data_IF_831770535771
#
_entry.id   IF_831770535771
#
_cell.length_a   1.000
_cell.length_b   1.000
_cell.length_c   1.000
_cell.angle_alpha   90.00
_cell.angle_beta   90.00
_cell.angle_gamma   90.00
#
_symmetry.space_group_name_H-M   'P 1'
#
loop_
_entity.id
_entity.type
_entity.pdbx_description
1 polymer ?
#
# COMPACT_ATOMS: atom_id res chain seq x y z
N UNK A 1 -32.14 -9.46 -9.31
CA UNK A 1 -31.25 -8.77 -8.58
C UNK A 1 -30.10 -9.34 -9.03
N UNK A 2 -29.14 -8.82 -9.48
CA UNK A 2 -28.24 -8.78 -9.98
C UNK A 2 -27.30 -8.34 -8.96
N UNK A 3 -26.75 -9.10 -8.02
CA UNK A 3 -25.21 -8.91 -6.98
C UNK A 3 -24.27 -8.29 -7.65
N UNK A 4 -24.26 -7.03 -7.80
CA UNK A 4 -22.51 -6.78 -7.83
C UNK A 4 -21.64 -6.70 -7.21
N UNK A 5 -21.09 -7.99 -7.65
CA UNK A 5 -19.62 -7.93 -6.89
C UNK A 5 -18.67 -7.39 -6.94
N UNK A 6 -18.47 -6.53 -6.32
CA UNK A 6 -17.41 -5.73 -6.26
C UNK A 6 -16.17 -6.20 -6.17
N UNK A 7 -15.46 -5.97 -7.10
CA UNK A 7 -13.91 -7.00 -7.50
C UNK A 7 -13.24 -5.55 -6.59
N UNK A 8 -12.46 -6.22 -5.10
CA UNK A 8 -10.99 -5.83 -5.31
C UNK A 8 -10.36 -5.17 -6.55
N UNK A 9 -9.81 -4.68 -6.54
CA UNK A 9 -8.88 -4.26 -7.48
C UNK A 9 -7.43 -4.20 -6.81
N UNK A 10 -7.01 -5.65 -6.89
CA UNK A 10 -6.09 -6.08 -6.25
C UNK A 10 -4.82 -5.95 -7.41
N UNK A 11 -3.78 -5.30 -6.92
CA UNK A 11 -2.28 -4.59 -7.25
C UNK A 11 -1.53 -5.79 -7.12
N UNK A 12 -1.01 -6.78 -7.43
CA UNK A 12 -0.39 -7.93 -7.36
C UNK A 12 1.05 -7.12 -7.86
N UNK A 13 2.24 -7.32 -6.92
CA UNK A 13 3.67 -7.05 -7.48
C UNK A 13 4.03 -8.68 -6.59
N UNK A 14 5.29 -9.17 -7.54
CA UNK A 14 6.14 -9.80 -6.63
C UNK A 14 7.56 -9.50 -6.70
N UNK A 15 7.94 -10.00 -5.43
CA UNK A 15 8.91 -9.45 -4.97
C UNK A 15 10.18 -10.75 -5.72
N UNK A 16 11.24 -10.94 -6.40
CA UNK A 16 12.20 -11.86 -6.44
C UNK A 16 13.42 -11.58 -5.93
N UNK A 17 13.26 -12.89 -4.72
CA UNK A 17 14.74 -12.89 -3.65
C UNK A 17 15.23 -14.59 -4.10
N UNK A 18 16.47 -14.10 -5.05
CA UNK A 18 16.62 -15.82 -5.35
C UNK A 18 18.25 -15.55 -5.06
N UNK A 19 18.85 -14.32 -4.54
CA UNK A 19 20.36 -14.26 -4.93
C UNK A 19 21.40 -14.05 -3.56
N UNK A 20 20.64 -13.71 -2.49
CA UNK A 20 21.08 -13.37 -1.53
C UNK A 20 21.18 -13.94 0.25
N UNK A 21 21.42 -15.06 0.69
CA UNK A 21 21.02 -15.16 2.39
C UNK A 21 20.94 -14.16 3.69
N UNK A 22 21.24 -12.75 2.60
CA UNK A 22 21.48 -11.74 3.82
C UNK A 22 19.94 -10.68 3.66
N UNK A 23 19.03 -10.64 2.07
CA UNK A 23 18.10 -10.15 2.12
C UNK A 23 17.15 -10.56 2.51
N UNK A 24 16.09 -9.96 3.92
CA UNK A 24 15.16 -10.15 3.54
C UNK A 24 14.04 -9.60 2.98
N UNK A 25 12.47 -10.23 3.12
CA UNK A 25 11.54 -9.66 2.20
C UNK A 25 11.13 -8.33 2.19
N UNK A 26 11.79 -7.66 3.47
CA UNK A 26 11.33 -5.81 3.67
C UNK A 26 12.87 -5.31 3.02
N UNK A 27 13.76 -5.42 2.62
CA UNK A 27 14.71 -4.63 2.05
C UNK A 27 14.62 -5.19 0.70
N UNK A 28 14.19 -6.04 0.04
CA UNK A 28 13.46 -6.43 -1.41
C UNK A 28 12.04 -5.60 -1.74
N UNK A 29 11.81 -5.17 -1.04
CA UNK A 29 10.17 -4.28 -0.88
C UNK A 29 10.96 -3.07 -0.82
N UNK A 30 11.77 -2.67 -0.20
CA UNK A 30 12.50 -1.60 0.14
C UNK A 30 12.88 -1.04 -1.46
N UNK A 31 13.79 -2.20 -2.28
CA UNK A 31 14.45 -2.02 -3.41
C UNK A 31 13.15 -1.75 -4.36
N UNK A 32 12.32 -2.49 -4.03
CA UNK A 32 11.26 -2.25 -5.33
C UNK A 32 10.57 -1.00 -5.30
N UNK A 33 10.21 -0.80 -3.64
CA UNK A 33 9.40 0.87 -3.85
C UNK A 33 10.28 2.04 -4.56
N UNK A 34 11.66 1.41 -4.68
CA UNK A 34 12.71 2.84 -4.66
C UNK A 34 12.90 2.77 -6.43
N UNK A 35 12.83 1.16 -6.67
CA UNK A 35 12.89 1.17 -8.09
C UNK A 35 11.80 1.16 -9.55
N UNK A 36 10.56 1.12 -9.00
CA UNK A 36 9.53 1.00 -9.53
C UNK A 36 8.31 2.21 -8.90
N UNK A 37 8.08 2.81 -9.71
CA UNK A 37 6.97 4.21 -9.39
C UNK A 37 6.14 3.43 -9.58
N UNK A 38 4.91 2.63 -10.29
CA UNK A 38 3.88 2.46 -10.05
C UNK A 38 3.73 1.61 -8.68
N UNK A 39 4.44 0.74 -8.29
CA UNK A 39 4.57 0.19 -6.77
C UNK A 39 4.64 0.87 -5.72
N UNK A 40 5.38 2.19 -5.89
CA UNK A 40 5.29 3.47 -5.06
C UNK A 40 3.85 4.26 -4.92
N UNK A 41 3.63 4.66 -6.26
CA UNK A 41 1.78 5.20 -6.37
C UNK A 41 1.43 4.66 -4.98
N UNK A 42 1.14 2.97 -5.31
CA UNK A 42 0.42 2.60 -4.71
C UNK A 42 0.51 2.29 -3.04
N UNK A 43 1.61 2.12 -3.04
CA UNK A 43 1.72 2.39 -1.46
C UNK A 43 1.77 3.18 -0.68
N UNK A 44 2.07 4.92 -1.21
CA UNK A 44 1.78 6.08 -0.62
C UNK A 44 0.50 6.49 -1.11
N UNK A 45 -0.16 6.01 -1.98
CA UNK A 45 -1.38 6.77 -1.98
C UNK A 45 -2.54 6.87 -0.67
N UNK A 46 -3.09 8.14 -0.35
CA UNK A 46 -3.42 8.32 0.51
C UNK A 46 -4.59 7.77 0.91
N UNK A 47 -6.13 7.57 -0.27
CA UNK A 47 -6.87 7.62 0.25
C UNK A 47 -6.80 5.79 0.47
N UNK A 48 -5.81 4.84 0.51
CA UNK A 48 -6.09 3.81 0.81
C UNK A 48 -5.81 3.90 2.29
N UNK A 49 -6.76 2.64 3.22
CA UNK A 49 -6.78 3.21 5.02
C UNK A 49 -6.53 1.70 5.10
N UNK A 50 -6.47 0.66 4.32
CA UNK A 50 -5.95 -0.62 4.92
C UNK A 50 -5.33 -1.47 3.83
N UNK A 51 -4.51 -2.00 4.18
CA UNK A 51 -3.24 -3.04 3.42
C UNK A 51 -4.03 -4.27 3.95
N UNK A 52 -3.36 -5.26 3.40
CA UNK A 52 -3.12 -6.80 3.67
C UNK A 52 -1.84 -7.42 2.84
N UNK A 53 -1.25 -8.42 3.78
CA UNK A 53 0.28 -8.58 3.20
C UNK A 53 0.22 -9.88 3.25
N UNK A 54 0.56 -10.56 1.73
CA UNK A 54 0.96 -12.11 1.76
C UNK A 54 1.85 -12.71 1.00
N UNK A 55 2.69 -14.34 1.78
CA UNK A 55 3.81 -14.43 1.01
C UNK A 55 4.13 -15.83 1.17
N UNK A 56 4.60 -16.34 0.19
CA UNK A 56 4.55 -17.61 -0.57
C UNK A 56 5.81 -18.08 -1.01
N UNK A 57 6.24 -19.21 -0.54
CA UNK A 57 7.53 -19.58 -1.32
C UNK A 57 7.09 -20.78 -2.27
N UNK A 58 7.78 -20.25 -3.89
CA UNK A 58 7.70 -21.35 -4.41
C UNK A 58 9.03 -22.12 -5.00
N UNK A 59 8.63 -23.59 -5.05
CA UNK A 59 9.86 -24.64 -4.95
C UNK A 59 10.30 -25.47 -6.16
N UNK A 60 9.50 -24.22 -7.22
CA UNK A 60 9.65 -25.12 -8.59
C UNK A 60 11.02 -24.87 -9.44
N UNK A 61 11.97 -23.82 -8.51
CA UNK A 61 13.30 -24.20 -9.45
C UNK A 61 14.46 -23.07 -8.46
N UNK A 62 14.16 -22.15 -7.01
CA UNK A 62 14.92 -21.01 -6.75
C UNK A 62 14.49 -20.30 -5.62
N UNK A 63 13.68 -21.89 -4.62
CA UNK A 63 13.32 -21.36 -3.33
C UNK A 63 12.58 -19.54 -3.35
N UNK A 64 11.93 -19.40 -4.38
CA UNK A 64 11.37 -18.39 -4.82
C UNK A 64 9.99 -17.58 -3.63
N UNK A 65 10.55 -16.55 -2.83
CA UNK A 65 9.78 -15.92 -2.37
C UNK A 65 9.20 -14.61 -3.03
N UNK A 66 7.64 -15.23 -3.29
CA UNK A 66 6.41 -13.53 -3.73
C UNK A 66 5.87 -13.25 -2.42
N UNK A 67 5.86 -11.64 -2.51
CA UNK A 67 5.34 -11.10 -1.77
C UNK A 67 4.13 -10.39 -2.04
N UNK A 68 3.26 -9.71 -1.70
CA UNK A 68 1.56 -9.70 -2.38
C UNK A 68 0.86 -8.35 -1.32
N UNK A 69 0.94 -6.98 -1.68
CA UNK A 69 0.15 -6.77 -1.00
C UNK A 69 -1.26 -6.67 -1.25
N UNK A 70 -2.38 -6.28 -0.88
CA UNK A 70 -3.39 -5.87 -1.33
C UNK A 70 -4.02 -4.67 -0.01
N UNK A 71 -4.54 -3.55 -1.14
CA UNK A 71 -4.70 -2.79 -0.55
C UNK A 71 -6.47 -2.47 -0.74
N UNK A 72 -7.10 -2.01 0.05
CA UNK A 72 -8.84 -2.13 -0.14
C UNK A 72 -8.86 -0.26 -1.38
N UNK A 73 -7.76 0.57 -1.27
CA UNK A 73 -7.70 1.24 -2.58
C UNK A 73 -6.74 1.25 -3.74
N UNK A 74 -7.30 1.12 -4.83
CA UNK A 74 -6.10 1.51 -6.07
C UNK A 74 -5.81 2.69 -5.88
N UNK A 75 -4.44 3.05 -6.44
CA UNK A 75 -4.08 4.64 -6.90
C UNK A 75 -4.54 5.23 -8.30
N UNK A 76 -5.00 6.38 -8.97
CA UNK A 76 -5.79 6.22 -10.24
C UNK A 76 -3.92 5.92 -11.17
N UNK A 77 -4.26 5.97 -12.45
CA UNK A 77 -3.25 5.64 -13.06
C UNK A 77 -2.38 7.15 -13.40
N UNK A 78 -3.25 8.27 -13.50
CA UNK A 78 -3.01 9.33 -13.41
C UNK A 78 -2.40 10.44 -12.10
N UNK A 79 -2.19 9.18 -10.93
CA UNK A 79 -1.88 9.98 -9.81
C UNK A 79 -0.44 10.21 -9.81
N UNK A 80 -0.41 11.74 -9.10
CA UNK A 80 1.20 12.31 -9.47
C UNK A 80 1.52 12.69 -8.02
N UNK A 81 2.99 11.22 -7.70
CA UNK A 81 3.15 11.34 -6.57
C UNK A 81 4.09 12.54 -5.90
N UNK A 82 4.45 13.49 -6.94
CA UNK A 82 5.16 14.85 -6.45
C UNK A 82 4.34 15.67 -6.22
N UNK A 83 3.03 15.53 -5.66
CA UNK A 83 1.64 16.22 -5.54
C UNK A 83 1.14 15.54 -4.18
N UNK A 84 2.32 14.28 -3.38
CA UNK A 84 1.89 14.50 -2.31
C UNK A 84 2.73 15.43 -1.16
N UNK A 85 2.50 16.50 -1.51
CA UNK A 85 2.96 17.64 -0.30
C UNK A 85 2.11 17.49 1.33
N UNK A 86 2.86 18.56 2.08
CA UNK A 86 2.27 18.79 3.06
C UNK A 86 0.59 18.85 3.38
N UNK A 87 0.11 18.82 2.41
CA UNK A 87 -1.60 19.05 2.52
C UNK A 87 -2.12 17.42 3.06
N UNK A 88 -1.17 16.62 3.44
CA UNK A 88 -1.92 15.29 3.49
C UNK A 88 -1.30 14.63 4.81
N UNK A 89 -0.61 15.55 5.23
CA UNK A 89 -0.54 15.99 7.04
C UNK A 89 -1.27 16.36 7.80
N UNK A 90 -1.96 15.52 8.68
CA UNK A 90 -3.06 16.16 9.82
C UNK A 90 -2.10 16.27 10.85
N UNK A 91 -2.50 17.67 11.42
CA UNK A 91 -2.27 18.12 13.18
C UNK A 91 -2.90 16.62 13.83
N UNK A 92 -2.07 16.71 15.15
CA UNK A 92 -1.63 16.19 15.97
C UNK A 92 -3.51 16.58 16.80
N UNK A 93 -4.68 15.70 17.29
CA UNK A 93 -5.45 16.55 17.28
C UNK A 93 -6.47 17.17 16.58
N UNK A 94 -6.11 17.88 15.57
CA UNK A 94 -6.91 17.94 14.25
C UNK A 94 -7.78 16.92 13.49
N UNK A 95 -8.39 16.63 13.59
CA UNK A 95 -9.68 15.03 13.05
C UNK A 95 -10.06 15.82 11.71
N UNK A 96 -10.50 17.12 11.61
CA UNK A 96 -10.85 17.96 10.89
C UNK A 96 -10.09 18.19 9.33
N UNK A 97 -8.64 17.83 9.75
CA UNK A 97 -7.89 18.17 8.54
C UNK A 97 -7.74 16.64 7.75
N UNK A 98 -8.43 15.92 7.99
CA UNK A 98 -9.06 14.48 7.01
C UNK A 98 -9.77 14.37 6.46
N UNK A 99 -10.23 14.89 5.66
CA UNK A 99 -11.15 15.33 4.74
C UNK A 99 -11.20 14.07 3.16
N UNK A 100 -10.50 13.20 3.34
CA UNK A 100 -9.95 11.87 2.61
C UNK A 100 -10.49 11.02 3.04
N UNK A 101 -10.61 10.72 4.28
CA UNK A 101 -11.80 9.56 5.35
C UNK A 101 -12.89 10.17 6.25
N UNK A 102 -13.67 9.40 6.36
CA UNK A 102 -14.34 9.19 7.62
C UNK A 102 -15.17 7.97 8.00
N UNK A 103 -15.36 7.90 9.35
CA UNK A 103 -15.04 9.08 10.27
C UNK A 103 -13.65 9.06 10.33
N UNK A 104 -12.86 9.68 10.75
CA UNK A 104 -11.34 9.86 10.51
C UNK A 104 -10.55 10.36 12.11
N UNK A 105 -9.80 9.76 12.27
CA UNK A 105 -8.28 10.28 13.88
C UNK A 105 -7.62 10.18 12.71
N UNK A 106 -6.83 11.97 13.35
CA UNK A 106 -5.56 12.14 13.58
C UNK A 106 -4.35 11.43 14.15
N UNK A 107 -3.71 10.73 14.10
CA UNK A 107 -2.24 10.13 14.83
C UNK A 107 -0.91 10.12 14.24
N UNK A 108 0.05 10.60 13.82
CA UNK A 108 1.47 10.53 13.78
C UNK A 108 1.33 11.01 12.50
N UNK A 109 1.37 12.70 12.21
CA UNK A 109 0.72 12.81 11.75
C UNK A 109 0.03 12.39 10.08
N UNK A 110 -0.65 11.18 10.44
CA UNK A 110 -1.39 10.09 9.35
C UNK A 110 -3.08 10.57 10.20
N UNK A 111 -4.13 10.37 8.89
CA UNK A 111 -5.23 9.98 9.01
C UNK A 111 -5.68 8.60 8.97
N UNK A 112 -6.48 8.23 9.76
CA UNK A 112 -6.69 6.77 10.31
C UNK A 112 -8.35 6.51 10.40
N UNK A 113 -9.06 5.64 9.72
CA UNK A 113 -10.15 5.43 9.99
C UNK A 113 -10.87 5.33 11.60
N UNK A 114 -11.64 6.04 12.29
CA UNK A 114 -12.08 5.13 13.49
C UNK A 114 -12.94 4.35 13.37
N UNK A 115 -12.59 3.50 14.01
CA UNK A 115 -13.50 2.18 14.33
C UNK A 115 -14.71 2.85 15.31
N UNK A 116 -16.13 2.45 14.63
CA UNK A 116 -17.59 2.84 15.76
C UNK A 116 -17.24 1.84 16.46
#
# INVERSE_FOLDING_TARGET
>A
MEGHSQHAKSILFSILDSRHPTFTSVYALAALIRSNRTVLKQVIYPEATRYGWVEGVIKESKCLVKSVCLFDKKAPDDFDIEKIGDKQKCRIGHDEDCDYVTPATCKYPLCYIKKK
#
